data_IF_897948244068
#
_entry.id   IF_897948244068
#
_cell.length_a   1.000
_cell.length_b   1.000
_cell.length_c   1.000
_cell.angle_alpha   90.00
_cell.angle_beta   90.00
_cell.angle_gamma   90.00
#
_symmetry.space_group_name_H-M   'P 1'
#
loop_
_entity.id
_entity.type
_entity.pdbx_description
1 polymer ?
#
# COMPACT_ATOMS: atom_id res chain seq x y z
N UNK A 1 -72.91 -38.39 -66.14
CA UNK A 1 -73.64 -38.04 -65.02
C UNK A 1 -72.72 -36.62 -64.34
N UNK A 2 -73.45 -35.44 -64.68
CA UNK A 2 -73.33 -34.65 -63.84
C UNK A 2 -73.17 -35.05 -62.04
N UNK A 3 -72.27 -33.80 -61.57
CA UNK A 3 -71.62 -32.08 -61.59
C UNK A 3 -70.58 -32.28 -60.46
N UNK A 4 -69.85 -30.76 -61.13
CA UNK A 4 -69.81 -29.99 -60.39
C UNK A 4 -68.73 -29.77 -58.69
N UNK A 5 -67.28 -29.46 -58.81
CA UNK A 5 -66.57 -28.39 -58.13
C UNK A 5 -66.13 -28.56 -56.36
N UNK A 6 -65.19 -27.64 -56.63
CA UNK A 6 -64.62 -26.96 -55.04
C UNK A 6 -64.00 -27.26 -54.12
N UNK A 7 -62.71 -27.19 -54.52
CA UNK A 7 -61.88 -25.97 -53.86
C UNK A 7 -61.96 -26.11 -52.68
N UNK A 8 -60.36 -26.30 -51.33
CA UNK A 8 -59.73 -25.51 -51.59
C UNK A 8 -58.72 -25.16 -50.24
N UNK A 9 -57.48 -25.38 -49.70
CA UNK A 9 -56.72 -24.78 -49.75
C UNK A 9 -56.41 -25.78 -48.25
N UNK A 10 -55.28 -26.35 -48.31
CA UNK A 10 -54.09 -25.99 -47.58
C UNK A 10 -53.96 -26.65 -46.05
N UNK A 11 -52.49 -27.12 -45.76
CA UNK A 11 -51.86 -27.84 -44.35
C UNK A 11 -52.05 -29.31 -44.97
N UNK A 12 -51.65 -30.24 -45.24
CA UNK A 12 -50.84 -31.47 -45.38
C UNK A 12 -49.36 -31.33 -45.25
N UNK A 13 -49.04 -30.62 -44.07
CA UNK A 13 -47.32 -31.31 -43.31
C UNK A 13 -47.32 -30.65 -42.15
N UNK A 14 -48.62 -31.65 -41.34
CA UNK A 14 -48.65 -32.33 -39.94
C UNK A 14 -49.15 -33.53 -39.59
N UNK A 15 -48.40 -33.86 -38.76
CA UNK A 15 -48.89 -35.36 -37.66
C UNK A 15 -48.17 -36.74 -38.50
N UNK A 16 -46.52 -36.41 -38.94
CA UNK A 16 -46.17 -37.95 -39.02
C UNK A 16 -44.70 -38.19 -37.80
N UNK A 17 -44.42 -37.27 -37.44
CA UNK A 17 -43.05 -36.94 -36.56
C UNK A 17 -42.97 -36.81 -34.94
N UNK A 18 -44.16 -37.26 -34.20
CA UNK A 18 -44.71 -37.21 -32.80
C UNK A 18 -44.76 -39.23 -32.80
N UNK A 19 -43.48 -39.85 -32.49
CA UNK A 19 -43.06 -41.20 -31.43
C UNK A 19 -41.60 -41.34 -31.89
N UNK A 20 -40.90 -41.17 -31.56
CA UNK A 20 -39.44 -41.61 -31.45
C UNK A 20 -39.01 -40.58 -30.29
N UNK A 21 -39.15 -40.26 -29.25
CA UNK A 21 -38.57 -39.88 -28.54
C UNK A 21 -38.34 -41.17 -27.28
N UNK A 22 -37.07 -41.48 -27.55
CA UNK A 22 -36.28 -42.09 -26.36
C UNK A 22 -34.73 -42.85 -26.51
N UNK A 23 -33.51 -41.67 -25.64
CA UNK A 23 -32.11 -42.77 -25.58
C UNK A 23 -31.42 -42.17 -27.41
N UNK A 24 -30.87 -41.28 -26.99
CA UNK A 24 -29.57 -41.31 -27.47
C UNK A 24 -28.45 -39.73 -27.25
N UNK A 25 -28.49 -39.82 -25.72
CA UNK A 25 -27.54 -38.13 -25.36
C UNK A 25 -26.26 -39.19 -24.71
N UNK A 26 -24.93 -38.77 -25.70
CA UNK A 26 -24.03 -38.77 -25.24
C UNK A 26 -23.06 -37.83 -26.25
N UNK A 27 -22.88 -36.70 -25.92
CA UNK A 27 -21.82 -35.59 -26.08
C UNK A 27 -20.43 -36.00 -26.89
N UNK A 28 -20.20 -36.27 -27.68
CA UNK A 28 -18.66 -36.29 -28.10
C UNK A 28 -18.31 -34.78 -29.00
N UNK A 29 -18.39 -33.53 -27.88
CA UNK A 29 -18.36 -32.24 -28.46
C UNK A 29 -16.80 -31.94 -27.44
N UNK A 30 -15.81 -32.10 -28.33
CA UNK A 30 -14.60 -32.01 -27.48
C UNK A 30 -13.90 -30.54 -27.82
N UNK A 31 -14.76 -29.57 -27.31
CA UNK A 31 -14.55 -28.14 -27.68
C UNK A 31 -13.29 -28.09 -27.41
N UNK A 32 -12.16 -27.66 -28.08
CA UNK A 32 -10.47 -27.52 -27.79
C UNK A 32 -10.63 -26.14 -26.99
N UNK A 33 -10.44 -26.06 -25.67
CA UNK A 33 -9.90 -24.54 -24.90
C UNK A 33 -8.80 -24.32 -25.79
N UNK A 34 -9.28 -23.03 -26.27
CA UNK A 34 -8.36 -22.23 -26.93
C UNK A 34 -6.96 -22.22 -26.10
N UNK A 35 -5.64 -22.67 -26.65
CA UNK A 35 -4.52 -22.25 -26.01
C UNK A 35 -3.97 -20.60 -25.71
N UNK A 36 -4.45 -20.43 -24.23
CA UNK A 36 -4.23 -19.32 -24.05
C UNK A 36 -2.92 -18.91 -24.56
N UNK A 37 -2.00 -18.77 -25.68
CA UNK A 37 -0.81 -17.89 -25.95
C UNK A 37 -0.26 -17.10 -24.44
N UNK A 38 1.27 -17.44 -24.30
CA UNK A 38 1.41 -16.11 -23.39
C UNK A 38 1.66 -14.53 -23.86
N UNK A 39 1.28 -14.27 -25.17
CA UNK A 39 1.44 -13.37 -25.50
C UNK A 39 0.19 -12.47 -25.69
N UNK A 40 -1.00 -12.79 -25.83
CA UNK A 40 -2.77 -12.34 -25.46
C UNK A 40 -2.66 -12.13 -24.03
N UNK A 41 -1.77 -11.62 -22.92
CA UNK A 41 -2.01 -10.92 -21.76
C UNK A 41 -2.06 -9.53 -22.10
N UNK A 42 -3.02 -8.75 -22.50
CA UNK A 42 -3.06 -7.60 -22.32
C UNK A 42 -2.54 -7.19 -20.85
N UNK A 43 -1.44 -6.35 -20.90
CA UNK A 43 -1.10 -6.11 -18.94
C UNK A 43 -1.99 -5.05 -18.96
N UNK A 44 -3.01 -5.54 -18.18
CA UNK A 44 -3.96 -4.93 -16.94
C UNK A 44 -3.42 -4.38 -16.74
N UNK A 45 -3.29 -2.94 -16.48
CA UNK A 45 -2.98 -1.77 -15.51
C UNK A 45 -2.73 -2.33 -14.60
N UNK A 46 -1.56 -2.35 -13.70
CA UNK A 46 -2.15 -3.14 -12.25
C UNK A 46 -3.30 -1.96 -11.64
N UNK A 47 -4.02 -2.47 -11.14
CA UNK A 47 -4.76 -1.47 -9.85
C UNK A 47 -3.65 -0.74 -9.27
N UNK A 48 -3.66 0.61 -8.96
CA UNK A 48 -3.64 1.46 -8.07
C UNK A 48 -1.91 1.67 -8.62
N UNK A 49 -1.64 2.02 -10.09
CA UNK A 49 -0.67 2.48 -10.87
C UNK A 49 -0.32 4.28 -10.66
N UNK A 50 -1.11 4.59 -10.80
CA UNK A 50 -1.48 6.07 -10.24
C UNK A 50 -0.82 6.65 -8.89
N UNK A 51 -1.53 5.59 -8.02
CA UNK A 51 -1.00 5.68 -6.49
C UNK A 51 0.50 5.57 -6.60
N UNK A 52 0.97 4.41 -7.21
CA UNK A 52 2.26 3.67 -7.13
C UNK A 52 3.34 4.79 -7.03
N UNK A 53 3.11 5.88 -8.11
CA UNK A 53 4.12 6.72 -9.10
C UNK A 53 4.08 7.97 -8.36
N UNK A 54 2.98 8.08 -7.66
CA UNK A 54 2.61 9.49 -6.46
C UNK A 54 3.45 9.62 -5.72
N UNK A 55 4.14 10.83 -5.66
CA UNK A 55 4.78 11.13 -5.00
C UNK A 55 6.09 10.39 -4.45
N UNK A 56 6.63 9.36 -6.21
CA UNK A 56 8.17 8.57 -6.26
C UNK A 56 9.00 9.51 -6.59
N UNK A 57 8.75 10.80 -7.58
CA UNK A 57 9.61 12.00 -7.49
C UNK A 57 10.49 12.38 -6.18
N UNK A 58 9.74 12.74 -5.17
CA UNK A 58 9.90 13.05 -4.19
C UNK A 58 11.02 12.74 -3.29
N UNK A 59 12.23 12.46 -3.15
CA UNK A 59 13.56 12.24 -2.72
C UNK A 59 14.31 12.98 -2.36
N UNK A 60 15.64 12.90 -1.47
CA UNK A 60 16.28 13.56 -0.78
C UNK A 60 17.24 14.86 -2.15
N UNK A 61 17.71 15.68 -1.81
CA UNK A 61 18.68 16.22 -2.49
C UNK A 61 19.69 15.61 -2.16
N UNK A 62 20.79 14.90 -3.88
CA UNK A 62 22.43 14.60 -3.70
C UNK A 62 23.09 15.28 -3.21
N UNK A 63 24.21 15.04 -2.01
CA UNK A 63 25.46 15.98 -1.59
C UNK A 63 25.99 16.91 -2.57
N UNK A 64 26.05 16.17 -3.82
CA UNK A 64 27.38 17.46 -4.72
C UNK A 64 26.17 18.69 -5.07
N UNK A 65 24.78 18.78 -4.59
CA UNK A 65 23.89 19.85 -5.05
C UNK A 65 23.37 20.71 -4.07
N UNK A 66 24.17 20.23 -2.79
CA UNK A 66 23.76 20.87 -1.72
C UNK A 66 24.03 22.11 -1.10
N UNK A 67 23.47 23.49 -1.16
CA UNK A 67 23.69 24.97 -0.64
C UNK A 67 23.69 25.29 0.75
N UNK A 68 24.63 25.99 1.11
CA UNK A 68 24.41 26.78 2.82
C UNK A 68 23.26 26.81 2.86
N UNK A 69 22.73 27.04 3.88
CA UNK A 69 20.93 27.03 4.16
C UNK A 69 20.19 26.09 4.51
N UNK A 70 20.11 24.62 3.38
CA UNK A 70 20.05 23.58 3.48
C UNK A 70 19.24 22.85 4.87
N UNK A 71 18.22 22.47 5.35
CA UNK A 71 17.40 22.34 6.57
C UNK A 71 17.24 21.01 6.50
N UNK A 72 17.50 20.25 7.91
CA UNK A 72 17.15 19.09 8.51
C UNK A 72 16.27 19.57 9.88
N UNK A 73 14.95 18.57 10.01
CA UNK A 73 14.47 18.49 11.71
C UNK A 73 15.03 17.09 11.91
N UNK A 74 15.35 17.45 13.27
CA UNK A 74 16.07 16.65 14.36
C UNK A 74 15.31 15.90 14.27
N UNK A 75 14.81 14.42 15.00
CA UNK A 75 13.09 13.39 14.66
C UNK A 75 13.97 12.99 16.03
N UNK A 76 15.13 13.04 16.72
CA UNK A 76 15.53 12.05 18.12
C UNK A 76 16.50 12.97 18.65
N UNK A 77 16.56 12.94 20.09
CA UNK A 77 17.53 13.44 20.51
C UNK A 77 19.44 13.25 20.35
N UNK A 78 19.05 11.51 20.33
CA UNK A 78 20.36 10.88 19.98
C UNK A 78 20.94 11.42 19.18
N UNK A 79 20.55 12.28 18.12
CA UNK A 79 21.35 13.10 16.91
C UNK A 79 22.65 13.82 17.94
N UNK A 80 23.04 13.92 18.64
CA UNK A 80 24.11 14.44 19.31
C UNK A 80 25.04 13.55 19.76
N UNK A 81 24.98 12.07 19.60
CA UNK A 81 25.93 10.96 19.00
C UNK A 81 26.76 11.44 17.79
N UNK A 82 25.82 11.70 16.75
CA UNK A 82 27.06 11.58 15.86
C UNK A 82 27.94 12.93 15.23
N UNK A 83 27.26 13.99 16.21
CA UNK A 83 28.14 15.28 16.29
C UNK A 83 29.15 15.52 17.35
N UNK A 84 30.66 16.28 16.75
CA UNK A 84 31.55 16.86 17.58
C UNK A 84 30.94 16.93 18.92
N UNK A 85 32.04 16.71 19.89
CA UNK A 85 32.18 17.08 21.18
C UNK A 85 31.90 18.01 21.54
N UNK A 86 30.85 19.02 22.39
CA UNK A 86 31.18 20.04 22.65
C UNK A 86 29.90 20.94 21.45
N UNK A 87 29.02 20.01 21.11
CA UNK A 87 27.98 20.28 20.62
C UNK A 87 26.45 20.55 21.09
N UNK A 88 26.30 21.41 20.81
CA UNK A 88 24.62 22.01 21.42
C UNK A 88 23.51 20.38 21.70
N UNK A 89 22.88 20.67 22.80
CA UNK A 89 21.98 19.36 23.11
C UNK A 89 20.49 19.87 22.11
N UNK A 90 20.02 18.71 20.70
CA UNK A 90 18.71 19.42 20.21
C UNK A 90 17.60 17.87 19.99
N UNK A 91 16.94 19.04 20.90
CA UNK A 91 15.67 18.58 20.92
C UNK A 91 14.77 17.86 19.61
N UNK A 92 13.92 17.08 19.48
CA UNK A 92 13.32 16.68 18.41
C UNK A 92 12.31 17.56 18.04
N UNK A 93 12.36 18.03 16.75
CA UNK A 93 11.57 19.26 16.68
C UNK A 93 12.31 20.17 16.00
N UNK A 94 13.86 20.04 16.85
CA UNK A 94 14.83 21.22 16.28
C UNK A 94 15.17 21.44 14.75
N UNK A 95 15.29 22.69 13.90
CA UNK A 95 16.36 22.73 12.48
C UNK A 95 17.45 22.32 12.93
N UNK A 96 18.28 22.44 12.53
CA UNK A 96 19.72 22.22 11.55
C UNK A 96 19.94 22.21 10.38
N UNK A 97 20.85 23.59 10.26
CA UNK A 97 21.17 24.03 8.89
C UNK A 97 22.50 23.39 8.44
N UNK A 98 22.21 22.75 7.22
CA UNK A 98 24.00 22.74 6.44
C UNK A 98 24.92 23.80 5.99
N UNK A 99 25.91 23.92 6.53
CA UNK A 99 26.68 25.12 6.51
C UNK A 99 28.13 25.25 5.19
N UNK A 100 28.41 23.50 5.15
CA UNK A 100 29.52 23.46 4.54
C UNK A 100 29.97 21.93 4.46
N UNK A 101 31.00 21.67 3.75
CA UNK A 101 31.41 19.88 3.56
C UNK A 101 32.96 20.49 3.38
N UNK A 102 34.08 19.93 4.54
CA UNK A 102 35.05 19.68 3.92
C UNK A 102 35.76 18.78 4.03
N UNK A 103 36.53 18.48 3.15
CA UNK A 103 37.30 17.37 3.26
C UNK A 103 39.16 17.17 4.34
N UNK A 104 38.72 16.30 5.73
CA UNK A 104 40.20 16.28 6.76
C UNK A 104 41.19 15.04 6.17
N UNK A 105 41.83 14.98 6.87
CA UNK A 105 42.76 13.53 7.34
C UNK A 105 42.11 12.71 8.31
N UNK A 106 41.73 11.80 7.97
CA UNK A 106 41.96 11.11 9.58
C UNK A 106 43.56 10.79 10.18
N UNK A 107 43.89 10.44 11.38
CA UNK A 107 44.81 10.16 12.23
C UNK A 107 45.45 9.34 11.53
N UNK A 108 44.68 8.47 10.43
CA UNK A 108 45.31 7.11 10.06
C UNK A 108 45.69 7.40 8.49
N UNK A 109 45.47 8.92 7.99
CA UNK A 109 46.01 9.67 6.53
C UNK A 109 44.59 9.27 5.52
N UNK A 110 44.04 8.34 5.99
CA UNK A 110 42.65 8.28 5.16
C UNK A 110 41.77 9.79 5.26
N UNK A 111 41.31 9.72 3.95
CA UNK A 111 40.77 11.09 4.21
C UNK A 111 38.76 10.71 4.40
N UNK A 112 38.33 12.14 5.07
CA UNK A 112 37.08 12.16 5.66
C UNK A 112 36.35 13.87 5.54
N UNK A 113 35.28 13.61 5.27
CA UNK A 113 34.31 14.52 5.03
C UNK A 113 33.84 14.77 6.74
N UNK A 114 33.97 16.15 6.47
CA UNK A 114 32.84 16.96 7.69
C UNK A 114 31.92 17.46 7.06
N UNK A 115 30.97 17.00 7.36
CA UNK A 115 29.59 17.58 7.11
C UNK A 115 29.09 19.06 8.13
N UNK A 116 29.27 20.37 7.69
CA UNK A 116 29.24 21.77 8.85
C UNK A 116 27.52 21.88 8.85
N UNK A 117 27.04 21.70 10.12
CA UNK A 117 26.05 22.51 10.24
C UNK A 117 25.73 23.63 11.24
N UNK A 118 24.68 24.47 11.76
CA UNK A 118 24.42 25.09 12.57
C UNK A 118 23.08 24.98 12.85
N UNK A 119 22.80 25.08 14.55
CA UNK A 119 21.38 25.21 15.16
C UNK A 119 20.94 26.23 14.75
N UNK A 120 19.63 26.84 15.18
CA UNK A 120 18.61 28.22 15.29
C UNK A 120 19.36 29.17 16.02
N UNK A 121 20.84 29.15 16.89
CA UNK A 121 21.17 29.88 17.66
C UNK A 121 22.28 30.13 16.67
N UNK A 122 22.87 29.22 15.54
CA UNK A 122 24.47 29.71 15.06
C UNK A 122 25.50 29.04 15.85
N UNK A 123 25.39 27.53 16.31
CA UNK A 123 25.91 26.96 17.21
C UNK A 123 26.34 25.80 16.13
N UNK A 124 27.55 26.19 16.29
CA UNK A 124 28.31 24.89 15.02
C UNK A 124 28.72 23.47 15.49
N UNK A 125 28.24 22.39 14.58
CA UNK A 125 27.82 21.31 14.60
C UNK A 125 28.50 20.56 13.51
N UNK A 126 29.73 19.34 14.01
CA UNK A 126 30.07 18.81 12.58
C UNK A 126 30.19 17.56 12.67
N UNK A 127 29.68 16.85 11.47
CA UNK A 127 29.05 15.34 11.39
C UNK A 127 30.59 15.02 10.45
N UNK A 128 30.96 13.63 10.88
CA UNK A 128 31.99 13.11 10.23
C UNK A 128 31.71 11.81 9.44
N UNK A 129 31.97 11.48 8.12
CA UNK A 129 31.99 10.56 7.51
C UNK A 129 33.25 10.00 6.98
N UNK A 130 33.39 8.67 7.29
CA UNK A 130 34.95 7.99 6.38
C UNK A 130 34.16 7.69 5.12
N UNK A 131 34.51 8.69 4.18
CA UNK A 131 34.79 8.87 3.12
C UNK A 131 35.69 10.23 2.34
N UNK A 132 35.88 10.36 0.63
CA UNK A 132 36.25 11.24 0.47
C UNK A 132 35.13 12.71 0.26
N UNK A 133 35.03 13.81 -0.33
CA UNK A 133 34.37 14.69 -0.25
C UNK A 133 33.37 14.17 -1.48
N UNK A 134 34.33 14.39 -2.54
CA UNK A 134 34.71 13.38 -3.78
C UNK A 134 33.05 12.09 -4.28
N UNK A 135 33.80 11.44 -2.79
CA UNK A 135 32.94 9.76 -3.08
C UNK A 135 31.73 10.19 -2.12
N UNK A 136 31.30 11.43 -1.70
CA UNK A 136 30.27 11.68 -1.15
C UNK A 136 29.00 12.41 -1.66
N UNK A 137 29.81 13.60 -2.89
CA UNK A 137 29.62 14.25 -3.59
C UNK A 137 28.71 13.66 -4.75
N UNK A 138 28.82 12.44 -5.01
CA UNK A 138 28.80 11.29 -6.17
C UNK A 138 27.34 10.76 -6.00
N UNK A 139 26.94 10.62 -4.60
CA UNK A 139 25.82 9.83 -3.75
C UNK A 139 24.54 10.35 -4.72
N UNK A 140 23.79 9.44 -4.59
CA UNK A 140 22.11 9.55 -4.99
C UNK A 140 21.63 10.52 -3.77
N UNK A 141 22.06 9.69 -3.23
CA UNK A 141 21.06 10.79 -1.91
C UNK A 141 22.10 10.70 -0.02
N UNK A 142 21.84 10.83 0.76
CA UNK A 142 22.59 11.03 1.95
C UNK A 142 21.96 11.56 3.16
N UNK A 143 21.76 10.12 4.02
CA UNK A 143 20.79 10.11 5.28
C UNK A 143 21.49 10.72 6.40
N UNK A 144 20.98 12.14 7.31
CA UNK A 144 21.61 12.17 8.55
C UNK A 144 21.28 11.06 9.41
N UNK A 145 21.65 10.64 10.26
CA UNK A 145 21.17 9.69 11.20
C UNK A 145 20.43 10.85 12.38
N UNK A 146 18.92 10.11 12.73
CA UNK A 146 18.24 11.23 13.79
C UNK A 146 17.64 12.04 13.20
N UNK A 147 18.07 12.62 11.67
CA UNK A 147 16.81 13.59 11.15
C UNK A 147 16.39 13.67 9.81
N UNK A 148 15.27 14.45 9.46
CA UNK A 148 14.68 14.31 8.44
C UNK A 148 14.68 15.56 7.18
N UNK A 149 15.19 15.39 6.35
CA UNK A 149 15.29 16.59 5.19
C UNK A 149 14.00 17.55 4.86
N UNK A 150 14.03 18.82 5.28
CA UNK A 150 12.82 19.76 5.84
C UNK A 150 12.48 19.89 4.32
N UNK A 151 13.08 19.83 3.00
CA UNK A 151 12.65 19.77 1.72
C UNK A 151 11.64 18.77 1.20
N UNK A 152 11.73 17.50 1.74
CA UNK A 152 10.78 15.87 1.32
C UNK A 152 9.82 15.93 2.26
N UNK A 153 9.83 16.81 3.81
CA UNK A 153 8.50 16.58 4.07
C UNK A 153 7.58 17.88 3.54
N UNK A 154 8.44 19.21 3.03
CA UNK A 154 7.29 20.01 2.62
C UNK A 154 7.05 20.27 1.58
N UNK A 155 7.48 19.17 0.13
CA UNK A 155 7.37 18.47 -1.16
C UNK A 155 6.00 17.84 -0.79
N UNK A 156 6.15 16.61 0.21
CA UNK A 156 5.23 15.79 0.39
C UNK A 156 4.00 16.57 0.97
N UNK A 157 4.33 18.00 2.21
CA UNK A 157 2.47 18.61 2.52
C UNK A 157 2.31 19.61 1.04
N UNK A 158 2.99 19.77 0.43
CA UNK A 158 2.40 20.53 -0.79
C UNK A 158 1.35 20.21 -1.63
N UNK A 159 1.29 18.31 -1.42
CA UNK A 159 0.60 17.87 -2.37
C UNK A 159 -0.37 17.06 -1.84
N UNK A 160 -0.47 16.66 -0.32
CA UNK A 160 -1.41 15.82 0.14
C UNK A 160 -1.95 16.48 1.34
N UNK A 161 -1.20 17.67 2.03
CA UNK A 161 -2.43 18.12 2.77
C UNK A 161 -3.46 18.87 2.47
N UNK A 162 -4.74 18.69 3.47
CA UNK A 162 -6.06 18.63 3.28
C UNK A 162 -6.75 18.04 2.66
N UNK A 163 -5.82 17.13 1.57
CA UNK A 163 -6.87 16.66 0.57
C UNK A 163 -7.47 15.06 1.31
N UNK A 164 -8.09 14.63 1.09
CA UNK A 164 -8.91 13.15 1.57
C UNK A 164 -8.77 12.00 0.53
N UNK A 165 -8.29 10.92 1.37
CA UNK A 165 -7.98 9.44 0.39
C UNK A 165 -8.41 8.53 1.11
N UNK A 166 -8.66 7.41 0.36
CA UNK A 166 -9.16 6.13 1.19
C UNK A 166 -7.71 5.31 1.93
N UNK A 167 -8.06 5.11 3.15
CA UNK A 167 -6.87 4.46 3.87
C UNK A 167 -7.04 3.20 3.28
N UNK A 168 -5.90 2.30 3.36
CA UNK A 168 -5.90 1.10 3.09
C UNK A 168 -5.34 0.42 3.89
N UNK A 169 -4.58 0.32 4.76
CA UNK A 169 -3.87 -0.02 6.38
C UNK A 169 -4.90 0.21 7.29
N UNK A 170 -4.69 -0.76 8.07
CA UNK A 170 -5.64 -0.66 9.43
C UNK A 170 -4.41 -0.33 10.72
N UNK A 171 -3.31 -0.62 10.30
CA UNK A 171 -2.01 0.37 11.30
C UNK A 171 -2.04 1.31 11.44
N UNK A 172 -2.38 1.76 12.19
CA UNK A 172 -3.04 3.69 13.07
C UNK A 172 -2.27 3.39 13.96
N UNK A 173 -2.06 4.77 14.15
CA UNK A 173 -1.15 4.84 15.60
C UNK A 173 -1.99 6.18 16.18
N UNK A 174 -2.03 6.49 17.53
CA UNK A 174 -2.44 7.44 18.12
C UNK A 174 -1.42 8.15 18.02
N UNK A 175 -2.18 9.72 19.18
CA UNK A 175 -1.32 10.84 19.38
C UNK A 175 -0.19 10.30 19.88
N UNK A 176 0.05 9.60 20.90
CA UNK A 176 1.12 9.29 21.90
C UNK A 176 2.21 8.29 21.00
N UNK A 177 2.08 7.76 19.60
CA UNK A 177 2.39 7.37 18.36
C UNK A 177 2.59 5.62 19.24
N UNK A 178 1.23 5.60 19.69
CA UNK A 178 1.22 3.72 20.22
C UNK A 178 -0.22 3.36 19.11
N UNK A 179 0.91 1.93 18.35
CA UNK A 179 0.08 1.46 17.67
C UNK A 179 -1.60 0.61 17.99
N UNK A 180 -2.43 0.64 16.94
CA UNK A 180 -3.96 0.22 17.55
C UNK A 180 -3.93 -0.27 16.27
N UNK A 181 -5.42 -0.83 15.62
CA UNK A 181 -6.37 -1.58 14.81
C UNK A 181 -7.18 -0.48 14.37
N UNK A 182 -7.18 0.39 13.70
CA UNK A 182 -8.02 1.21 12.48
C UNK A 182 -8.95 0.93 11.97
N UNK A 183 -9.99 1.52 11.04
CA UNK A 183 -10.85 0.79 10.35
C UNK A 183 -9.71 1.23 8.67
N UNK A 184 -10.65 0.27 7.80
CA UNK A 184 -9.99 0.31 6.48
C UNK A 184 -10.70 0.60 4.92
N UNK A 185 -10.27 1.06 4.13
CA UNK A 185 -11.30 1.81 3.19
C UNK A 185 -12.18 2.79 3.43
N UNK A 186 -11.97 3.40 4.29
CA UNK A 186 -12.52 5.01 5.30
C UNK A 186 -12.41 6.08 4.47
N UNK A 187 -12.99 7.25 3.92
CA UNK A 187 -12.04 8.59 3.88
C UNK A 187 -11.75 9.22 5.00
N UNK A 188 -10.73 9.63 4.49
CA UNK A 188 -9.85 10.02 5.85
C UNK A 188 -8.91 11.45 4.94
N UNK A 189 -8.88 12.60 5.81
CA UNK A 189 -8.52 13.29 5.60
C UNK A 189 -7.24 13.71 6.29
N UNK A 190 -5.98 13.97 5.12
CA UNK A 190 -4.43 14.20 6.17
C UNK A 190 -4.68 15.95 6.29
N UNK A 191 -4.94 16.26 7.73
CA UNK A 191 -5.11 17.49 8.30
C UNK A 191 -2.83 18.14 8.24
N UNK A 192 -2.30 17.45 8.57
CA UNK A 192 -1.28 18.51 8.91
C UNK A 192 -0.15 17.12 8.17
N UNK A 193 1.04 17.21 7.77
CA UNK A 193 2.51 16.50 7.22
C UNK A 193 3.72 17.08 7.93
N UNK A 194 3.70 16.15 8.81
CA UNK A 194 5.03 16.80 9.69
C UNK A 194 6.55 15.78 9.56
N UNK A 195 6.90 16.44 10.15
CA UNK A 195 8.50 15.09 10.48
C UNK A 195 8.44 14.26 10.90
N UNK A 196 8.56 13.06 10.22
CA UNK A 196 8.75 11.46 11.05
C UNK A 196 9.46 11.07 11.87
N UNK A 197 9.99 10.15 11.81
CA UNK A 197 10.98 9.31 12.35
C UNK A 197 12.29 8.43 11.33
N UNK A 198 13.51 8.42 12.24
CA UNK A 198 14.38 7.58 11.65
C UNK A 198 14.33 6.17 10.24
N UNK A 199 12.82 5.97 10.58
CA UNK A 199 12.11 4.73 9.34
C UNK A 199 11.76 5.40 8.46
N UNK A 200 10.87 6.49 9.00
CA UNK A 200 10.02 7.33 7.63
C UNK A 200 10.17 8.24 7.96
N UNK A 201 10.17 8.97 6.90
CA UNK A 201 10.80 10.35 6.71
C UNK A 201 9.44 11.41 7.35
N UNK A 202 8.33 10.81 7.30
CA UNK A 202 6.91 11.90 7.14
C UNK A 202 6.06 11.09 8.01
N UNK A 203 5.26 12.07 8.88
CA UNK A 203 4.47 11.63 9.49
C UNK A 203 2.94 12.37 9.16
N UNK A 204 1.84 11.70 9.55
CA UNK A 204 0.87 12.02 8.95
C UNK A 204 -0.36 11.94 9.85
N UNK A 205 -0.88 13.37 10.11
CA UNK A 205 -2.46 13.46 11.09
C UNK A 205 -2.99 13.48 10.18
N UNK A 206 -3.84 12.62 10.38
CA UNK A 206 -4.64 11.97 9.51
C UNK A 206 -6.75 12.23 10.26
N UNK A 207 -7.82 12.47 10.23
CA UNK A 207 -8.92 12.31 10.66
C UNK A 207 -9.90 11.53 9.96
N UNK A 208 -10.59 10.60 10.19
CA UNK A 208 -11.61 9.96 9.38
C UNK A 208 -12.76 11.06 9.82
N UNK A 209 -13.17 11.24 8.24
CA UNK A 209 -14.17 12.12 8.40
C UNK A 209 -15.42 11.50 8.85
N UNK A 210 -15.51 10.92 9.05
CA UNK A 210 -17.22 9.94 10.03
C UNK A 210 -17.45 10.10 11.15
N UNK A 211 -16.00 10.05 11.94
CA UNK A 211 -16.18 10.54 13.33
C UNK A 211 -15.18 11.09 13.88
N UNK A 212 -14.74 11.91 13.41
CA UNK A 212 -14.02 13.06 13.61
C UNK A 212 -12.43 12.98 13.96
N UNK A 213 -12.22 11.63 14.78
CA UNK A 213 -11.16 10.77 15.81
C UNK A 213 -9.55 11.58 15.08
N UNK A 214 -8.57 11.85 15.53
CA UNK A 214 -7.71 11.54 14.77
C UNK A 214 -6.70 10.37 15.36
N UNK A 215 -6.31 10.46 13.94
CA UNK A 215 -4.60 9.29 13.95
C UNK A 215 -3.31 9.95 13.65
N UNK A 216 -2.20 8.97 13.31
CA UNK A 216 -1.08 8.85 13.11
C UNK A 216 -0.76 7.56 11.85
N UNK A 217 -0.57 8.40 10.71
CA UNK A 217 0.12 7.80 9.73
C UNK A 217 1.66 7.72 9.71
N UNK A 218 2.69 7.08 9.47
CA UNK A 218 4.07 6.91 9.30
C UNK A 218 3.77 6.71 7.78
N UNK A 219 4.48 7.50 6.52
CA UNK A 219 5.05 7.11 5.46
C UNK A 219 6.09 7.23 5.02
N UNK A 220 6.84 6.45 3.89
CA UNK A 220 8.18 6.27 3.17
C UNK A 220 7.70 7.17 1.95
N UNK A 221 8.67 8.12 1.46
CA UNK A 221 8.34 8.73 -0.17
C UNK A 221 9.80 7.84 -0.27
N UNK A 222 9.30 8.82 -2.26
CA UNK A 222 10.65 8.66 -3.19
C UNK A 222 10.60 6.84 -4.01
N UNK A 223 11.47 6.59 -4.93
CA UNK A 223 11.06 5.96 -5.92
C UNK A 223 11.06 4.22 -5.22
N UNK A 224 11.55 4.34 -4.30
CA UNK A 224 11.63 2.73 -3.56
C UNK A 224 9.85 2.09 -3.76
N UNK A 225 9.23 1.56 -4.12
CA UNK A 225 8.18 0.95 -4.76
C UNK A 225 7.65 -0.51 -3.91
N UNK A 226 9.18 -0.72 -3.29
CA UNK A 226 9.26 -2.00 -2.11
C UNK A 226 8.90 -1.61 -1.02
N UNK A 227 8.96 -0.29 -0.20
CA UNK A 227 9.16 0.66 0.69
C UNK A 227 7.47 0.06 1.17
N UNK A 228 7.39 -0.54 2.75
CA UNK A 228 6.23 -0.86 3.49
C UNK A 228 5.49 0.27 3.57
N UNK A 229 5.49 1.41 3.72
CA UNK A 229 4.77 1.99 3.82
C UNK A 229 4.58 3.44 2.68
N UNK A 230 4.91 2.91 1.41
CA UNK A 230 4.11 3.65 0.53
C UNK A 230 2.89 4.23 0.44
N UNK A 231 2.57 5.47 -0.56
CA UNK A 231 1.20 6.02 -0.39
C UNK A 231 0.85 5.19 -1.16
N UNK A 232 0.71 3.97 -1.89
CA UNK A 232 -0.03 2.84 -2.63
C UNK A 232 -0.38 1.96 -1.74
N UNK A 233 0.11 1.87 -0.68
CA UNK A 233 -0.24 0.66 0.41
C UNK A 233 -0.64 1.56 1.24
N UNK A 234 -0.90 2.82 1.68
CA UNK A 234 -1.53 3.20 2.56
C UNK A 234 -2.98 3.90 2.21
N UNK A 235 -2.89 4.50 1.42
CA UNK A 235 -3.61 5.18 0.37
C UNK A 235 -4.69 4.72 -0.62
N UNK A 236 -5.37 5.13 -1.11
CA UNK A 236 -6.44 4.81 -2.49
C UNK A 236 -7.08 6.70 -2.94
N UNK A 237 -6.83 6.78 -4.28
CA UNK A 237 -7.69 7.86 -4.68
C UNK A 237 -8.99 7.62 -4.88
N UNK A 238 -9.39 6.69 -5.06
CA UNK A 238 -10.55 6.31 -5.18
C UNK A 238 -11.67 5.60 -4.10
N UNK A 239 -12.84 5.58 -3.94
CA UNK A 239 -13.28 4.31 -3.04
C UNK A 239 -13.45 2.78 -3.53
N UNK A 240 -12.17 2.02 -1.99
CA UNK A 240 -11.98 0.65 -2.50
C UNK A 240 -13.18 -0.24 -2.67
N UNK A 241 -14.51 0.03 -2.10
CA UNK A 241 -15.53 -0.53 -2.24
C UNK A 241 -16.44 -0.65 -3.71
N UNK A 242 -15.86 0.08 -4.60
CA UNK A 242 -16.35 0.24 -5.83
C UNK A 242 -16.34 -0.78 -7.02
N UNK A 243 -15.16 -1.28 -6.59
CA UNK A 243 -14.69 -2.43 -6.71
C UNK A 243 -14.85 -3.60 -6.77
N UNK A 244 -15.82 -4.23 -5.56
CA UNK A 244 -16.81 -4.72 -5.42
C UNK A 244 -18.13 -4.70 -4.95
N UNK A 245 -18.74 -4.25 -6.30
CA UNK A 245 -20.66 -4.47 -5.99
C UNK A 245 -21.59 -5.49 -5.30
N UNK A 246 -20.56 -6.56 -5.88
CA UNK A 246 -21.13 -7.85 -5.50
C UNK A 246 -21.28 -8.42 -4.16
N UNK A 247 -20.21 -7.74 -2.96
CA UNK A 247 -19.88 -7.34 -2.00
C UNK A 247 -20.90 -7.06 -0.40
N UNK A 248 -22.04 -7.70 0.31
CA UNK A 248 -23.29 -6.72 0.48
C UNK A 248 -22.66 -5.78 1.46
N UNK A 249 -23.58 -4.75 2.39
CA UNK A 249 -23.24 -3.65 2.84
C UNK A 249 -22.83 -4.72 4.44
N UNK A 250 -23.28 -5.64 4.92
CA UNK A 250 -23.10 -6.33 6.07
C UNK A 250 -21.48 -6.71 6.09
N UNK A 251 -21.36 -7.70 5.13
CA UNK A 251 -20.20 -7.86 4.95
C UNK A 251 -18.99 -7.18 4.64
N UNK A 252 -19.02 -5.69 3.84
CA UNK A 252 -18.45 -4.17 3.74
C UNK A 252 -18.20 -4.13 4.94
N UNK A 253 -18.97 -3.75 5.75
CA UNK A 253 -19.41 -3.57 6.98
C UNK A 253 -18.20 -4.05 8.26
N UNK A 254 -18.08 -5.45 8.10
CA UNK A 254 -17.24 -6.29 8.12
C UNK A 254 -15.82 -6.81 8.04
N UNK A 255 -15.51 -6.44 6.43
CA UNK A 255 -14.13 -5.91 6.10
C UNK A 255 -13.55 -4.55 6.63
N UNK A 256 -14.54 -3.26 6.87
CA UNK A 256 -14.00 -2.00 7.21
C UNK A 256 -13.52 -2.01 8.41
N UNK A 257 -13.95 -3.11 9.43
CA UNK A 257 -13.36 -3.23 10.91
C UNK A 257 -12.39 -4.86 11.01
N UNK A 258 -12.30 -4.88 9.87
CA UNK A 258 -11.38 -6.48 9.85
C UNK A 258 -11.82 -7.04 11.08
N UNK A 259 -12.79 -7.73 10.78
CA UNK A 259 -13.72 -8.54 11.01
C UNK A 259 -13.92 -9.80 9.83
N UNK A 260 -14.34 -11.08 9.91
CA UNK A 260 -14.74 -11.87 9.58
C UNK A 260 -16.12 -12.31 10.11
N UNK A 261 -16.99 -13.30 9.55
CA UNK A 261 -18.35 -13.83 9.57
C UNK A 261 -18.21 -15.19 8.78
N UNK A 262 -19.19 -15.92 9.55
CA UNK A 262 -19.61 -17.25 8.95
C UNK A 262 -20.14 -16.78 7.48
N UNK A 263 -19.91 -17.42 6.47
CA UNK A 263 -20.55 -16.99 5.03
C UNK A 263 -19.71 -16.59 4.21
N UNK A 264 -18.52 -15.52 4.68
CA UNK A 264 -17.80 -14.83 3.92
C UNK A 264 -17.28 -15.93 2.83
N UNK A 265 -16.93 -15.21 1.96
CA UNK A 265 -16.45 -15.78 0.96
C UNK A 265 -14.54 -15.56 1.08
N UNK A 266 -13.52 -16.40 0.48
CA UNK A 266 -11.81 -16.24 0.38
C UNK A 266 -11.98 -14.75 0.32
N UNK A 267 -12.93 -14.13 -1.06
CA UNK A 267 -11.79 -12.68 -1.19
C UNK A 267 -12.42 -11.36 -0.28
N UNK A 268 -13.79 -11.90 0.12
CA UNK A 268 -13.70 -10.83 1.45
C UNK A 268 -12.97 -11.83 2.43
N UNK A 269 -12.54 -12.34 2.95
CA UNK A 269 -11.80 -12.83 4.27
C UNK A 269 -10.31 -12.01 3.84
N UNK A 270 -9.57 -12.22 3.03
CA UNK A 270 -8.36 -11.55 2.23
C UNK A 270 -8.76 -10.29 1.97
N UNK A 271 -9.76 -9.37 1.96
CA UNK A 271 -10.18 -8.03 2.07
C UNK A 271 -10.43 -7.71 3.27
N UNK A 272 -10.65 -8.41 4.14
CA UNK A 272 -10.74 -8.34 6.33
C UNK A 272 -9.26 -8.45 6.65
N UNK A 273 -8.87 -9.11 6.05
CA UNK A 273 -7.55 -9.78 7.18
C UNK A 273 -6.23 -9.71 6.15
N UNK A 274 -6.28 -9.55 4.91
CA UNK A 274 -5.42 -9.57 4.15
C UNK A 274 -4.67 -10.88 3.59
N UNK A 275 -3.33 -11.05 3.15
CA UNK A 275 -3.13 -12.49 2.86
C UNK A 275 -2.84 -13.10 4.12
N UNK A 276 -3.02 -14.33 3.94
CA UNK A 276 -2.47 -15.50 5.38
C UNK A 276 -1.23 -15.59 4.54
N UNK A 277 -0.67 -16.42 5.86
CA UNK A 277 0.76 -16.63 5.91
C UNK A 277 0.91 -18.37 5.61
N UNK A 278 0.05 -19.17 5.57
CA UNK A 278 -0.44 -20.63 4.91
C UNK A 278 -1.18 -20.72 4.87
N UNK A 279 -1.44 -21.42 3.78
CA UNK A 279 -2.75 -21.99 2.94
C UNK A 279 -2.29 -23.29 2.89
N UNK A 280 -3.46 -24.50 3.77
CA UNK A 280 -3.61 -25.42 3.14
C UNK A 280 -5.04 -25.66 2.69
N UNK A 281 -4.79 -26.52 1.60
CA UNK A 281 -6.12 -27.80 0.53
C UNK A 281 -6.09 -28.82 0.56
N UNK A 282 -7.13 -29.34 0.90
CA UNK A 282 -7.38 -30.42 0.91
C UNK A 282 -8.84 -30.95 0.07
N UNK A 283 -8.80 -31.90 -0.68
CA UNK A 283 -9.90 -32.08 -1.31
C UNK A 283 -10.81 -33.84 -1.04
N UNK A 284 -11.76 -33.37 -0.21
CA UNK A 284 -12.66 -34.91 0.19
C UNK A 284 -13.61 -35.15 -0.51
N UNK A 285 -14.02 -36.42 -1.19
CA UNK A 285 -14.87 -36.80 -1.78
C UNK A 285 -16.01 -36.01 -3.47
N UNK A 286 -15.80 -35.04 -2.40
CA UNK A 286 -16.53 -33.76 -3.73
C UNK A 286 -16.42 -32.17 -3.19
N UNK A 287 -16.02 -32.30 -1.58
CA UNK A 287 -15.83 -30.49 -1.01
C UNK A 287 -14.29 -30.38 -0.86
N UNK A 288 -14.06 -28.99 -1.24
CA UNK A 288 -12.64 -28.54 -1.18
C UNK A 288 -12.89 -28.06 0.15
N UNK A 289 -11.85 -28.03 0.82
CA UNK A 289 -11.44 -27.71 2.29
C UNK A 289 -10.35 -26.71 2.41
N UNK A 290 -10.29 -25.84 2.68
CA UNK A 290 -8.84 -24.52 2.59
C UNK A 290 -8.85 -24.18 3.82
N UNK A 291 -7.90 -24.30 4.34
CA UNK A 291 -7.61 -23.57 6.18
C UNK A 291 -6.36 -22.63 5.71
N UNK A 292 -6.30 -21.41 6.07
CA UNK A 292 -5.87 -20.02 6.32
C UNK A 292 -5.27 -19.98 7.49
N UNK A 293 -3.67 -19.99 7.93
CA UNK A 293 -3.40 -19.53 9.16
C UNK A 293 -2.15 -18.22 9.10
N UNK A 294 -2.90 -16.90 10.18
CA UNK A 294 -2.00 -16.10 10.57
C UNK A 294 -0.67 -16.13 11.16
N UNK A 295 -0.50 -14.95 10.84
CA UNK A 295 0.77 -14.77 12.35
C UNK A 295 0.80 -14.61 13.61
N UNK A 296 -0.29 -13.85 13.66
CA UNK A 296 -1.31 -14.05 14.78
C UNK A 296 -2.35 -14.77 15.32
N UNK A 297 -2.21 -16.24 15.07
CA UNK A 297 -2.58 -16.97 15.36
C UNK A 297 -4.19 -17.08 15.06
N UNK A 298 -4.40 -16.49 13.82
CA UNK A 298 -5.82 -16.36 13.63
C UNK A 298 -5.70 -17.68 12.75
N UNK A 299 -6.95 -18.13 12.73
CA UNK A 299 -7.18 -19.30 11.91
C UNK A 299 -8.64 -19.37 11.22
N UNK A 300 -8.99 -19.66 9.59
CA UNK A 300 -10.21 -19.89 9.04
C UNK A 300 -10.38 -20.92 8.18
N UNK A 301 -11.07 -21.41 8.42
CA UNK A 301 -11.61 -23.16 7.44
C UNK A 301 -12.81 -22.72 6.41
N UNK A 302 -12.28 -23.20 5.35
CA UNK A 302 -13.35 -23.08 4.17
C UNK A 302 -14.18 -24.05 3.44
N UNK A 303 -15.34 -24.37 3.02
CA UNK A 303 -15.75 -25.54 2.57
C UNK A 303 -16.71 -24.70 1.39
N UNK A 304 -15.69 -25.49 -0.16
CA UNK A 304 -16.06 -24.75 -0.95
C UNK A 304 -16.27 -22.72 -1.22
N UNK A 305 -15.12 -22.38 -0.80
CA UNK A 305 -14.87 -20.96 -0.36
C UNK A 305 -15.73 -20.40 0.33
N UNK A 306 -16.33 -20.79 1.21
CA UNK A 306 -17.11 -20.29 2.04
C UNK A 306 -16.59 -20.72 3.59
N UNK A 307 -16.46 -19.51 4.38
CA UNK A 307 -15.84 -19.54 5.64
C UNK A 307 -16.84 -20.52 6.31
N UNK A 308 -16.57 -21.22 7.38
CA UNK A 308 -17.55 -22.27 7.81
C UNK A 308 -17.36 -22.46 9.61
N UNK A 309 -15.86 -22.44 9.78
CA UNK A 309 -14.98 -22.13 10.75
C UNK A 309 -14.01 -21.25 11.25
N UNK A 310 -13.76 -20.71 12.45
CA UNK A 310 -12.60 -19.31 12.68
C UNK A 310 -12.05 -19.36 14.24
N UNK A 311 -11.28 -18.81 14.47
CA UNK A 311 -11.05 -18.79 15.60
C UNK A 311 -9.84 -17.57 15.80
N UNK A 312 -9.93 -16.35 16.93
CA UNK A 312 -9.79 -15.44 16.76
C UNK A 312 -8.41 -15.60 18.25
#
# INVERSE_FOLDING_TARGET
MNLLQKNSISVRAAAAVLSAVACSSCFTGVESTPKISADKVERTVAPNAKEQVFLSDISGEAPGLWRSGKQWIVTDSRIGIIFNPGAPALAPGAAISFTGMNEVQSISGEPQVELRFSDESGNPMVYRIDASVKSVGERAGLEIPFAVERAVVDSVRSRIEGNVYYVLTPMWYDLGEQSYTGLKYVPVKIKEVLPGNSVYPVKLLCVDERIGVPFVLFMSVGSNLKAPRGFHKLFSFSNPRERYPAITDEAWENIVNNRVRYGMTLDECRLALGAPAKVRRRTDHSTLYEVWSYENGIYLMFHDGVLKEYRR
#
